data_IF_216289369653
#
_entry.id   IF_216289369653
#
_cell.length_a   1.000
_cell.length_b   1.000
_cell.length_c   1.000
_cell.angle_alpha   90.00
_cell.angle_beta   90.00
_cell.angle_gamma   90.00
#
_symmetry.space_group_name_H-M   'P 1'
#
loop_
_entity.id
_entity.type
_entity.pdbx_description
1 polymer ?
#
# COMPACT_ATOMS: atom_id res chain seq x y z
N UNK A 1 3.41 23.64 -1.09
CA UNK A 1 2.52 22.61 -0.86
C UNK A 1 3.42 21.19 -1.62
N UNK A 2 3.69 20.33 -0.97
CA UNK A 2 4.99 19.52 -1.89
C UNK A 2 3.32 18.36 -2.29
N UNK A 3 3.65 18.06 -3.82
CA UNK A 3 2.53 17.56 -4.32
C UNK A 3 3.14 15.67 -3.93
N UNK A 4 2.88 14.93 -2.95
CA UNK A 4 3.21 13.37 -3.08
C UNK A 4 2.34 12.50 -4.55
N UNK A 5 3.02 12.60 -5.95
CA UNK A 5 2.72 11.49 -6.29
C UNK A 5 3.29 10.31 -6.28
N UNK A 6 2.74 8.97 -6.63
CA UNK A 6 3.41 7.60 -6.39
C UNK A 6 4.71 7.71 -7.18
N UNK A 7 6.13 7.18 -6.73
CA UNK A 7 6.94 6.80 -7.82
C UNK A 7 7.52 5.14 -7.40
N UNK A 8 6.88 4.51 -8.53
CA UNK A 8 6.89 3.10 -8.59
C UNK A 8 8.46 2.29 -8.68
N UNK A 9 9.76 3.49 -8.95
CA UNK A 9 10.94 2.74 -9.19
C UNK A 9 11.63 2.31 -7.42
N UNK A 10 10.50 3.29 -6.52
CA UNK A 10 10.96 2.24 -5.35
C UNK A 10 10.51 1.12 -4.63
N UNK A 11 10.85 0.57 -3.59
CA UNK A 11 10.52 -0.71 -3.21
C UNK A 11 8.99 -0.74 -2.84
N UNK A 12 8.20 -1.93 -3.62
CA UNK A 12 6.66 -1.94 -2.79
C UNK A 12 6.84 -1.36 -1.06
N UNK A 13 5.25 -1.09 -0.94
CA UNK A 13 4.98 -0.39 0.15
C UNK A 13 5.84 1.11 0.66
N UNK A 14 6.46 1.29 -0.50
CA UNK A 14 7.41 2.80 0.15
C UNK A 14 6.76 3.86 -0.85
N UNK A 15 6.68 3.77 -2.39
CA UNK A 15 6.84 5.04 -3.24
C UNK A 15 5.27 4.78 -4.03
N UNK A 16 4.65 3.86 -3.56
CA UNK A 16 2.76 3.95 -4.10
C UNK A 16 1.96 4.44 -3.04
N UNK A 17 1.15 5.14 -3.16
CA UNK A 17 -0.05 5.78 -2.07
C UNK A 17 0.46 6.69 -1.19
N UNK A 18 1.73 7.43 -1.41
CA UNK A 18 2.84 8.33 -0.80
C UNK A 18 1.74 8.88 0.55
N UNK A 19 0.56 9.95 0.01
CA UNK A 19 0.03 10.91 0.60
C UNK A 19 -0.78 9.88 1.91
N UNK A 20 -1.16 8.69 1.84
CA UNK A 20 -1.85 7.74 3.09
C UNK A 20 -0.37 7.05 3.46
N UNK A 21 0.23 6.74 2.62
CA UNK A 21 1.59 6.88 4.06
C UNK A 21 2.23 7.37 4.41
N UNK A 22 2.31 8.87 4.44
CA UNK A 22 2.42 9.99 4.84
C UNK A 22 1.71 10.15 6.39
N UNK A 23 0.51 10.12 5.79
CA UNK A 23 -0.99 10.66 6.97
C UNK A 23 -0.40 9.48 8.04
N UNK A 24 -0.48 7.97 7.60
CA UNK A 24 0.15 6.89 8.30
C UNK A 24 0.57 7.13 9.44
N UNK A 25 2.10 7.60 8.95
CA UNK A 25 3.53 7.48 9.46
C UNK A 25 3.29 8.51 10.75
N UNK A 26 2.48 9.81 10.01
CA UNK A 26 2.53 11.06 11.23
C UNK A 26 0.96 10.70 12.42
N UNK A 27 0.25 9.54 11.81
CA UNK A 27 -0.47 8.88 13.17
C UNK A 27 0.24 7.69 13.69
N UNK A 28 1.41 7.69 13.88
CA UNK A 28 2.03 7.04 14.18
C UNK A 28 1.92 4.80 13.83
N UNK A 29 1.01 5.06 12.87
CA UNK A 29 0.79 3.61 12.58
C UNK A 29 1.84 3.40 11.13
N UNK A 30 3.22 3.06 11.59
CA UNK A 30 4.55 3.27 11.14
C UNK A 30 5.01 2.09 10.32
N UNK A 31 4.56 0.80 10.87
CA UNK A 31 4.07 -0.55 10.58
C UNK A 31 3.50 -0.53 9.17
N UNK A 32 1.87 -0.09 9.77
CA UNK A 32 1.13 -0.36 8.70
C UNK A 32 1.19 0.72 7.30
N UNK A 33 2.31 1.45 7.51
CA UNK A 33 2.10 2.38 6.25
C UNK A 33 3.36 1.92 5.98
N UNK A 34 4.26 0.91 5.87
CA UNK A 34 5.71 0.66 5.00
C UNK A 34 4.51 -0.83 4.53
N UNK A 35 3.26 -1.61 4.79
CA UNK A 35 2.70 -2.33 4.04
C UNK A 35 2.50 -2.62 2.49
N UNK A 36 3.01 -3.27 1.37
CA UNK A 36 2.46 -3.20 0.43
C UNK A 36 0.63 -3.47 0.44
N UNK A 37 0.15 -2.57 -0.33
CA UNK A 37 -1.28 -2.85 -1.18
C UNK A 37 -1.29 -4.39 -0.82
N UNK A 38 -2.60 -5.02 -0.89
CA UNK A 38 -3.13 -6.01 -0.73
C UNK A 38 -4.33 -5.55 -1.74
N UNK A 39 -4.98 -6.19 -2.88
CA UNK A 39 -6.30 -6.86 -3.47
C UNK A 39 -6.83 -7.56 -2.45
N UNK A 40 -7.75 -7.21 -2.16
CA UNK A 40 -9.12 -8.40 -1.74
C UNK A 40 -10.20 -8.47 -3.23
N UNK A 41 -10.26 -9.79 -3.98
CA UNK A 41 -10.78 -9.50 -4.93
C UNK A 41 -11.99 -10.16 -4.37
N UNK A 42 -13.33 -9.44 -4.26
CA UNK A 42 -14.72 -9.64 -4.52
C UNK A 42 -15.06 -10.22 -5.25
N UNK A 43 -16.02 -11.02 -5.83
CA UNK A 43 -16.42 -12.02 -7.08
C UNK A 43 -16.91 -13.37 -6.87
N UNK A 44 -17.69 -13.80 -7.42
CA UNK A 44 -18.57 -14.99 -7.57
C UNK A 44 -18.22 -16.08 -6.37
N UNK A 45 -18.87 -15.96 -5.44
CA UNK A 45 -18.99 -16.76 -3.92
C UNK A 45 -17.78 -17.17 -2.85
N UNK A 46 -16.42 -16.12 -3.40
CA UNK A 46 -15.45 -16.51 -2.44
C UNK A 46 -14.39 -15.18 -2.42
N UNK A 47 -14.07 -15.08 -1.36
CA UNK A 47 -13.05 -13.64 -1.15
C UNK A 47 -11.90 -14.38 -1.35
N UNK A 48 -10.76 -14.05 -2.50
CA UNK A 48 -9.55 -14.34 -1.95
C UNK A 48 -8.61 -13.08 -1.70
N UNK A 49 -7.65 -13.31 -1.08
CA UNK A 49 -6.79 -12.11 -0.88
C UNK A 49 -5.33 -12.53 -2.45
N UNK A 50 -4.78 -11.59 -2.10
CA UNK A 50 -3.15 -11.50 -3.10
C UNK A 50 -2.37 -12.21 -2.53
N UNK A 51 -1.53 -13.44 -3.28
CA UNK A 51 -0.55 -13.74 -2.38
C UNK A 51 0.72 -13.21 -2.26
N UNK A 52 1.08 -13.64 -0.64
CA UNK A 52 2.89 -12.92 -0.68
C UNK A 52 3.93 -12.81 -1.40
N UNK A 53 3.69 -13.93 -2.19
CA UNK A 53 4.82 -13.78 -3.35
C UNK A 53 4.22 -12.93 -4.89
N UNK A 54 3.68 -12.15 -4.89
CA UNK A 54 3.09 -11.14 -6.47
C UNK A 54 4.49 -10.77 -6.25
N UNK A 55 5.06 -11.19 -7.76
CA UNK A 55 6.34 -10.70 -8.58
C UNK A 55 6.53 -9.21 -8.54
#
# INVERSE_FOLDING_TARGET
MKLLFADLRLPRGVGEKLLLRVLAYRQGLTYAAGLPKRAIQFGSRIAKMDDRKEK
#
